data_IF_031525571336
#
_entry.id   IF_031525571336
#
_cell.length_a   1.000
_cell.length_b   1.000
_cell.length_c   1.000
_cell.angle_alpha   90.00
_cell.angle_beta   90.00
_cell.angle_gamma   90.00
#
_symmetry.space_group_name_H-M   'P 1'
#
loop_
_entity.id
_entity.type
_entity.pdbx_description
1 polymer ?
#
# COMPACT_ATOMS: atom_id res chain seq x y z
N UNK A 1 -14.15 17.12 27.66
CA UNK A 1 -14.28 17.27 26.05
C UNK A 1 -15.54 16.61 26.21
N UNK A 2 -16.68 16.92 25.64
CA UNK A 2 -18.11 16.31 25.40
C UNK A 2 -17.83 15.99 24.34
N UNK A 3 -18.18 14.50 24.12
CA UNK A 3 -18.28 14.00 23.17
C UNK A 3 -19.76 14.32 23.26
N UNK A 4 -20.51 14.03 21.38
CA UNK A 4 -21.50 14.37 20.94
C UNK A 4 -22.36 13.26 20.37
N UNK A 5 -23.36 12.26 20.17
CA UNK A 5 -24.20 10.97 19.27
C UNK A 5 -23.78 11.64 17.63
N UNK A 6 -23.57 10.61 17.24
CA UNK A 6 -24.00 10.40 15.26
C UNK A 6 -25.06 11.26 15.05
N UNK A 7 -25.31 12.39 14.46
CA UNK A 7 -26.44 12.59 13.84
C UNK A 7 -26.04 13.02 12.44
N UNK A 8 -26.08 11.96 11.65
CA UNK A 8 -25.37 11.89 10.25
C UNK A 8 -25.42 13.28 9.70
N UNK A 9 -24.12 14.10 9.97
CA UNK A 9 -23.79 15.04 9.31
C UNK A 9 -22.84 14.37 7.98
N UNK A 10 -23.43 14.05 6.64
CA UNK A 10 -22.97 13.34 5.27
C UNK A 10 -21.76 14.20 4.72
N UNK A 11 -22.03 15.37 3.91
CA UNK A 11 -20.65 15.68 3.33
C UNK A 11 -19.33 15.82 3.90
N UNK A 12 -19.16 16.08 5.36
CA UNK A 12 -17.54 16.40 5.73
C UNK A 12 -17.10 15.02 6.04
N UNK A 13 -18.00 13.81 5.99
CA UNK A 13 -17.20 12.40 6.29
C UNK A 13 -16.95 11.66 5.69
N UNK A 14 -16.81 11.81 4.20
CA UNK A 14 -16.26 10.89 3.28
C UNK A 14 -14.95 10.90 2.96
N UNK A 15 -13.77 11.63 3.67
CA UNK A 15 -12.45 11.27 3.81
C UNK A 15 -11.80 10.55 4.42
N UNK A 16 -12.32 8.81 3.68
CA UNK A 16 -11.54 7.91 4.14
C UNK A 16 -9.93 7.36 3.63
N UNK A 17 -9.70 6.90 5.01
CA UNK A 17 -8.42 5.93 4.41
C UNK A 17 -8.85 5.00 4.01
N UNK A 18 -8.21 4.15 2.79
CA UNK A 18 -8.70 2.89 2.32
C UNK A 18 -7.86 2.07 2.82
N UNK A 19 -7.96 1.11 3.50
CA UNK A 19 -6.65 0.24 4.30
C UNK A 19 -7.22 -1.61 3.48
N UNK A 20 -6.15 -2.30 2.29
CA UNK A 20 -6.86 -3.31 2.24
C UNK A 20 -6.08 -3.99 3.09
N UNK A 21 -7.55 -5.09 3.30
CA UNK A 21 -7.71 -6.39 4.42
C UNK A 21 -6.56 -7.39 4.40
N UNK A 22 -5.74 -7.22 3.38
CA UNK A 22 -4.31 -8.20 3.02
C UNK A 22 -3.27 -7.24 3.66
N UNK A 23 -2.99 -6.11 3.68
CA UNK A 23 -2.11 -5.55 4.29
C UNK A 23 -2.24 -5.88 5.74
N UNK A 24 -3.70 -6.34 6.42
CA UNK A 24 -3.81 -6.38 7.85
C UNK A 24 -3.65 -7.63 8.19
N UNK A 25 -4.21 -8.49 7.28
CA UNK A 25 -4.25 -10.28 7.56
C UNK A 25 -3.20 -11.37 6.82
N UNK A 26 -3.04 -10.58 5.95
CA UNK A 26 -1.58 -11.55 4.95
C UNK A 26 -0.64 -11.88 5.68
N UNK A 27 -0.37 -12.79 5.27
CA UNK A 27 0.91 -13.29 5.96
C UNK A 27 2.34 -12.89 5.23
N UNK A 28 2.04 -12.37 4.21
CA UNK A 28 3.04 -11.62 3.11
C UNK A 28 3.24 -10.31 3.99
N UNK A 29 2.31 -9.55 5.03
CA UNK A 29 2.64 -8.59 5.37
C UNK A 29 2.37 -8.67 6.53
N UNK A 30 2.76 -10.06 7.58
CA UNK A 30 3.27 -9.93 8.89
C UNK A 30 4.83 -8.90 9.62
N UNK A 31 3.92 -8.07 10.90
CA UNK A 31 4.92 -8.05 11.55
C UNK A 31 5.37 -6.29 10.72
N UNK A 32 4.24 -5.77 10.00
CA UNK A 32 4.18 -4.63 9.59
C UNK A 32 3.34 -4.21 11.09
N UNK A 33 3.49 -2.86 11.34
CA UNK A 33 3.14 -2.03 12.63
C UNK A 33 1.63 -1.10 11.60
N UNK A 34 0.63 -1.52 12.50
CA UNK A 34 -0.24 -0.58 12.23
C UNK A 34 -0.45 0.97 11.82
N UNK A 35 0.91 1.20 12.68
CA UNK A 35 1.43 2.82 12.23
C UNK A 35 1.61 2.87 10.31
N UNK A 36 2.68 1.43 9.98
CA UNK A 36 2.99 1.32 9.40
C UNK A 36 1.83 1.00 8.11
N UNK A 37 1.15 0.23 8.04
CA UNK A 37 -0.45 0.22 7.41
C UNK A 37 -1.26 1.80 7.47
N UNK A 38 -1.05 2.21 8.21
CA UNK A 38 -1.76 3.79 8.05
C UNK A 38 -0.90 4.26 7.35
N UNK A 39 0.32 4.42 7.13
CA UNK A 39 1.07 5.24 6.12
C UNK A 39 0.73 4.72 5.25
N UNK A 40 1.12 3.60 4.96
CA UNK A 40 0.90 2.72 3.61
C UNK A 40 -0.33 3.50 2.76
N UNK A 41 -1.80 3.35 3.27
CA UNK A 41 -2.79 3.73 3.13
C UNK A 41 -2.79 5.29 2.54
N UNK A 42 -1.89 6.18 3.33
CA UNK A 42 -1.73 7.62 3.32
C UNK A 42 -1.27 7.96 1.72
N UNK A 43 -0.22 7.26 2.29
CA UNK A 43 0.72 7.19 0.87
C UNK A 43 0.18 6.77 -0.92
N UNK A 44 -0.54 5.93 -0.70
CA UNK A 44 -1.79 5.21 -1.60
C UNK A 44 -2.26 6.51 -2.17
N UNK A 45 -2.98 6.77 -0.93
CA UNK A 45 -3.83 8.06 -1.56
C UNK A 45 -3.47 9.07 -1.86
N UNK A 46 -1.82 9.68 -1.79
CA UNK A 46 -1.42 10.66 -2.01
C UNK A 46 -0.78 10.35 -3.61
N UNK A 47 -0.69 9.10 -4.05
CA UNK A 47 -0.32 8.12 -4.90
C UNK A 47 -1.23 9.03 -6.57
N UNK A 48 -2.36 8.75 -5.67
CA UNK A 48 -3.71 8.86 -6.40
C UNK A 48 -3.74 10.48 -6.72
N UNK A 49 -3.30 11.38 -6.39
CA UNK A 49 -3.46 12.59 -6.62
C UNK A 49 -2.18 13.05 -7.00
N UNK A 50 -1.15 12.54 -6.69
CA UNK A 50 0.36 12.75 -7.69
C UNK A 50 0.13 12.33 -9.04
N UNK A 51 -0.50 11.22 -9.34
CA UNK A 51 -1.19 11.06 -10.63
C UNK A 51 -1.85 12.31 -11.46
N UNK A 52 -2.70 12.60 -10.92
CA UNK A 52 -3.50 13.19 -11.33
C UNK A 52 -2.64 14.95 -11.73
N UNK A 53 -2.00 15.14 -10.82
CA UNK A 53 -0.78 16.06 -11.01
C UNK A 53 0.36 16.32 -11.91
N UNK A 54 0.15 14.74 -12.77
CA UNK A 54 1.32 14.20 -14.17
C UNK A 54 2.66 14.23 -12.95
N UNK A 55 2.71 13.75 -11.70
CA UNK A 55 3.68 13.77 -11.20
C UNK A 55 4.33 12.05 -11.26
N UNK A 56 4.66 11.79 -12.53
CA UNK A 56 5.30 10.73 -13.49
C UNK A 56 6.99 10.70 -13.55
N UNK A 57 7.66 9.89 -13.33
CA UNK A 57 9.37 10.03 -14.22
C UNK A 57 8.89 9.33 -15.58
N UNK A 58 10.07 9.44 -15.89
CA UNK A 58 10.26 9.14 -17.43
C UNK A 58 10.15 7.53 -18.03
N UNK A 59 9.88 6.87 -17.13
CA UNK A 59 9.28 5.18 -17.03
C UNK A 59 7.93 5.10 -16.81
N UNK A 60 7.05 6.23 -16.62
CA UNK A 60 5.89 5.86 -16.55
C UNK A 60 5.90 5.78 -14.79
N UNK A 61 6.24 5.94 -13.89
CA UNK A 61 6.08 5.50 -12.78
C UNK A 61 6.01 6.94 -11.85
N UNK A 62 4.85 6.52 -10.88
CA UNK A 62 4.21 7.64 -10.39
C UNK A 62 5.19 7.93 -8.76
N UNK A 63 5.79 9.51 -8.39
CA UNK A 63 6.17 9.58 -7.11
C UNK A 63 5.20 11.14 -6.68
N UNK A 64 5.45 10.35 -5.23
CA UNK A 64 5.20 11.53 -4.19
C UNK A 64 6.20 11.73 -3.28
N UNK A 65 6.05 13.51 -3.33
CA UNK A 65 7.61 14.25 -1.91
C UNK A 65 6.48 14.37 -0.54
N UNK A 66 7.02 13.54 0.14
CA UNK A 66 6.50 13.35 1.15
C UNK A 66 7.36 13.27 2.74
N UNK A 67 7.81 14.36 2.89
CA UNK A 67 8.74 14.59 4.19
C UNK A 67 8.24 14.05 5.47
N UNK A 68 9.12 13.51 6.25
CA UNK A 68 9.40 13.03 7.59
C UNK A 68 8.77 14.34 8.68
N UNK A 69 9.03 15.45 8.37
CA UNK A 69 8.12 16.56 9.05
C UNK A 69 6.43 16.46 8.92
N UNK A 70 6.04 15.99 7.60
CA UNK A 70 4.50 15.91 7.41
C UNK A 70 3.96 14.95 7.97
N UNK A 71 4.65 13.68 8.14
CA UNK A 71 4.48 12.07 8.83
C UNK A 71 4.46 12.61 10.36
N UNK A 72 5.26 13.07 10.81
CA UNK A 72 5.13 13.61 12.32
C UNK A 72 3.73 14.72 12.78
N UNK A 73 3.56 15.89 11.58
CA UNK A 73 2.32 16.71 11.85
C UNK A 73 0.96 15.87 11.92
N UNK A 74 1.27 15.67 10.68
CA UNK A 74 -0.05 14.06 10.30
C UNK A 74 -0.68 13.03 11.33
N UNK A 75 0.50 12.43 11.77
CA UNK A 75 -0.06 11.25 12.45
C UNK A 75 0.39 11.89 13.77
N UNK A 76 0.82 12.58 14.54
CA UNK A 76 1.28 13.33 15.69
C UNK A 76 2.21 11.89 16.48
N UNK A 77 2.92 11.94 16.06
CA UNK A 77 4.55 11.00 16.35
C UNK A 77 5.69 11.56 16.31
N UNK A 78 6.47 11.20 16.63
CA UNK A 78 8.41 11.54 17.19
C UNK A 78 8.96 11.18 16.04
N UNK A 79 9.94 12.13 15.60
CA UNK A 79 10.52 12.10 14.45
C UNK A 79 11.04 10.71 14.30
N UNK A 80 11.71 9.82 15.24
CA UNK A 80 12.42 8.62 15.46
C UNK A 80 11.17 7.82 15.13
N UNK A 81 9.60 7.54 15.78
CA UNK A 81 8.82 6.75 14.88
C UNK A 81 8.73 7.25 13.80
N UNK A 82 8.34 8.61 13.16
CA UNK A 82 8.15 8.34 11.98
C UNK A 82 9.42 7.90 10.52
N UNK A 83 10.82 7.88 11.14
CA UNK A 83 11.32 7.62 10.28
C UNK A 83 11.25 5.82 10.75
N UNK A 84 11.49 5.38 11.97
CA UNK A 84 10.97 3.47 11.77
C UNK A 84 10.26 3.24 11.06
N UNK A 85 8.95 4.16 11.07
CA UNK A 85 7.24 3.76 10.13
C UNK A 85 7.98 3.68 9.15
N UNK A 86 8.57 4.63 8.14
CA UNK A 86 9.36 4.74 6.87
C UNK A 86 10.20 3.76 6.43
N UNK A 87 10.97 3.29 7.77
CA UNK A 87 12.14 1.80 7.30
C UNK A 87 11.21 0.50 7.45
N UNK A 88 10.30 0.60 8.12
CA UNK A 88 9.67 -0.90 8.14
C UNK A 88 8.80 -1.15 6.72
N UNK A 89 8.29 0.02 5.95
CA UNK A 89 7.88 0.35 4.24
C UNK A 89 9.29 -0.01 3.14
N UNK A 90 10.16 0.40 3.82
CA UNK A 90 11.33 0.71 2.49
C UNK A 90 12.25 -0.47 1.84
N UNK A 91 12.15 0.07 0.66
CA UNK A 91 12.76 -1.21 0.50
C UNK A 91 14.25 -1.61 0.79
N UNK A 92 14.99 -1.00 1.69
CA UNK A 92 16.26 -1.11 2.00
C UNK A 92 16.30 -1.75 3.29
N UNK A 93 15.25 -1.38 4.11
CA UNK A 93 15.54 -1.48 5.28
C UNK A 93 13.94 -2.61 5.78
N UNK A 94 12.76 -2.74 5.03
CA UNK A 94 11.64 -3.43 5.07
C UNK A 94 11.49 -3.81 4.25
N UNK A 95 9.90 -4.20 4.55
CA UNK A 95 9.29 -5.40 3.31
C UNK A 95 9.29 -4.88 2.13
N UNK A 96 9.83 -3.56 1.64
CA UNK A 96 9.64 -2.78 -0.10
C UNK A 96 8.41 -2.33 -0.64
N UNK A 97 7.25 -2.55 -0.02
CA UNK A 97 6.29 -1.27 -0.13
C UNK A 97 6.59 -0.08 -0.52
N UNK A 98 7.68 0.22 -0.23
CA UNK A 98 8.08 1.74 -0.94
C UNK A 98 9.38 1.85 -1.39
N UNK A 99 9.85 2.70 -2.18
CA UNK A 99 11.33 3.11 -2.24
C UNK A 99 11.41 4.37 -2.02
N UNK A 100 12.27 5.10 -0.99
CA UNK A 100 12.94 6.58 -1.41
C UNK A 100 13.97 7.11 -1.74
N UNK A 101 13.80 7.99 -2.58
CA UNK A 101 15.23 8.24 -3.57
C UNK A 101 15.41 9.84 -2.82
N UNK A 102 16.40 9.77 -2.58
CA UNK A 102 17.36 11.37 -2.06
C UNK A 102 17.92 11.94 -3.82
N UNK A 103 17.47 12.94 -4.54
CA UNK A 103 17.32 14.18 -5.37
C UNK A 103 18.71 14.67 -5.03
N UNK A 104 19.37 15.01 -4.27
CA UNK A 104 20.32 16.16 -3.75
C UNK A 104 20.01 16.78 -2.60
N UNK A 105 20.92 17.97 -3.01
CA UNK A 105 20.95 19.15 -1.68
C UNK A 105 19.62 20.03 -2.49
N UNK A 106 19.06 20.52 -1.50
CA UNK A 106 17.90 21.54 -1.88
C UNK A 106 16.49 21.03 -2.44
N UNK A 107 16.56 19.53 -2.77
CA UNK A 107 15.28 18.72 -3.24
C UNK A 107 15.12 17.98 -2.31
N UNK A 108 13.54 17.84 -2.11
CA UNK A 108 12.62 17.24 -1.54
C UNK A 108 12.88 15.90 -1.67
N UNK A 109 13.22 14.90 -1.01
CA UNK A 109 13.04 13.25 -1.33
C UNK A 109 12.00 12.95 -1.88
N UNK A 110 11.97 11.97 -2.89
CA UNK A 110 10.78 11.36 -3.73
C UNK A 110 10.55 9.99 -3.26
N UNK A 111 9.18 9.48 -3.26
CA UNK A 111 9.08 8.45 -2.67
C UNK A 111 8.19 7.33 -4.27
N UNK A 112 8.62 6.39 -4.30
CA UNK A 112 8.05 5.75 -5.03
C UNK A 112 7.21 4.25 -4.13
N UNK A 113 5.63 4.27 -4.27
CA UNK A 113 4.53 3.47 -3.84
C UNK A 113 4.15 2.55 -4.66
N UNK A 114 4.68 0.68 -4.11
CA UNK A 114 5.08 0.09 -5.00
C UNK A 114 3.26 -0.72 -4.74
N UNK A 115 2.73 -0.88 -5.52
CA UNK A 115 1.82 -2.16 -5.41
C UNK A 115 1.95 -3.51 -4.81
N UNK A 116 1.30 -3.56 -3.58
CA UNK A 116 0.76 -4.65 -2.98
C UNK A 116 0.56 -6.10 -3.46
N UNK A 117 0.11 -6.08 -4.11
CA UNK A 117 -0.59 -6.88 -5.21
C UNK A 117 1.03 -7.46 -5.95
N UNK A 118 1.51 -6.83 -6.36
CA UNK A 118 3.14 -7.24 -7.02
C UNK A 118 3.53 -8.86 -5.94
N UNK A 119 4.11 -8.40 -4.79
CA UNK A 119 4.64 -9.36 -4.18
C UNK A 119 3.75 -11.02 -4.44
N UNK A 120 2.12 -10.56 -4.19
CA UNK A 120 1.29 -11.79 -3.95
C UNK A 120 1.68 -12.58 -5.51
N UNK A 121 1.94 -12.09 -6.68
CA UNK A 121 1.78 -12.25 -8.11
C UNK A 121 2.79 -13.33 -8.21
N UNK A 122 4.20 -12.24 -7.49
CA UNK A 122 5.86 -13.27 -7.39
C UNK A 122 5.91 -14.57 -6.71
N UNK A 123 5.65 -14.87 -5.43
CA UNK A 123 4.72 -16.04 -4.93
C UNK A 123 4.19 -17.07 -5.39
N UNK A 124 3.08 -16.64 -6.15
CA UNK A 124 2.12 -17.60 -7.29
C UNK A 124 3.22 -18.04 -8.56
N UNK A 125 4.17 -17.41 -9.06
CA UNK A 125 4.90 -17.76 -9.52
C UNK A 125 6.26 -18.68 -9.34
N UNK A 126 6.95 -18.34 -8.47
CA UNK A 126 7.74 -19.20 -7.59
C UNK A 126 6.90 -20.37 -6.83
N UNK A 127 5.71 -20.85 -6.64
CA UNK A 127 5.17 -21.97 -6.55
C UNK A 127 4.85 -22.82 -7.37
N UNK A 128 4.78 -22.02 -8.61
CA UNK A 128 4.56 -22.33 -10.28
C UNK A 128 5.90 -23.39 -10.27
N UNK A 129 7.22 -22.21 -10.33
CA UNK A 129 8.46 -23.07 -10.75
C UNK A 129 8.85 -23.99 -9.62
N UNK A 130 8.44 -23.94 -8.70
CA UNK A 130 8.98 -25.33 -7.74
C UNK A 130 8.01 -26.31 -8.13
N UNK A 131 6.86 -25.67 -8.74
CA UNK A 131 5.51 -27.44 -9.51
C UNK A 131 6.16 -27.24 -10.36
N UNK A 132 7.22 -28.02 -10.71
CA UNK A 132 7.19 -28.60 -12.17
C UNK A 132 6.27 -30.03 -12.41
N UNK A 133 4.43 -29.46 -11.99
CA UNK A 133 3.80 -30.72 -11.89
C UNK A 133 2.80 -31.07 -12.71
N UNK A 134 2.30 -32.40 -13.13
CA UNK A 134 1.45 -32.58 -14.32
C UNK A 134 0.19 -31.77 -14.59
N UNK A 135 -0.48 -32.04 -15.29
CA UNK A 135 -1.57 -30.75 -16.05
C UNK A 135 -2.44 -31.11 -15.59
N UNK A 136 -3.15 -31.80 -14.26
CA UNK A 136 -4.27 -31.51 -13.44
C UNK A 136 -3.83 -30.93 -12.42
N UNK A 137 -3.19 -30.46 -11.83
CA UNK A 137 -2.20 -29.13 -10.98
C UNK A 137 -2.55 -27.93 -11.56
N UNK A 138 -2.22 -28.25 -12.84
CA UNK A 138 -2.21 -26.48 -13.69
C UNK A 138 -3.57 -26.22 -13.61
N UNK A 139 -4.76 -27.35 -13.98
CA UNK A 139 -6.23 -27.19 -13.98
C UNK A 139 -6.78 -26.57 -13.08
N UNK A 140 -6.62 -27.13 -11.90
CA UNK A 140 -6.75 -26.87 -9.93
C UNK A 140 -6.43 -25.48 -9.68
N UNK A 141 -5.44 -24.76 -9.88
CA UNK A 141 -4.63 -23.52 -9.93
C UNK A 141 -5.34 -22.68 -10.56
N UNK A 142 -5.57 -22.65 -11.82
CA UNK A 142 -6.59 -22.68 -12.87
C UNK A 142 -7.76 -22.08 -12.99
N UNK A 143 -8.58 -22.81 -11.73
CA UNK A 143 -9.84 -23.13 -11.41
C UNK A 143 -9.72 -21.64 -9.98
N UNK A 144 -8.86 -22.09 -9.07
CA UNK A 144 -9.08 -21.32 -7.80
C UNK A 144 -8.45 -19.59 -8.06
N UNK A 145 -7.82 -19.65 -8.84
CA UNK A 145 -7.72 -18.15 -9.20
C UNK A 145 -8.77 -17.74 -9.97
N UNK A 146 -9.52 -18.47 -10.95
CA UNK A 146 -10.87 -17.83 -11.08
C UNK A 146 -11.75 -17.57 -10.67
N UNK A 147 -12.03 -18.00 -9.14
CA UNK A 147 -12.80 -18.08 -8.36
C UNK A 147 -12.48 -17.14 -7.52
N UNK A 148 -11.74 -16.62 -6.97
CA UNK A 148 -10.65 -15.70 -6.14
C UNK A 148 -10.88 -13.98 -7.18
N UNK A 149 -10.47 -14.25 -8.18
CA UNK A 149 -10.50 -13.06 -8.90
C UNK A 149 -12.64 -12.69 -9.56
N UNK A 150 -13.14 -13.76 -9.33
CA UNK A 150 -14.68 -13.54 -9.56
C UNK A 150 -15.16 -13.35 -8.37
N UNK A 151 -14.30 -13.39 -6.58
CA UNK A 151 -14.97 -13.23 -5.71
C UNK A 151 -14.21 -11.58 -5.35
N UNK A 152 -13.36 -11.10 -5.68
CA UNK A 152 -12.89 -9.84 -5.59
C UNK A 152 -13.37 -8.78 -6.48
N UNK A 153 -13.93 -9.15 -7.61
CA UNK A 153 -14.71 -8.56 -8.08
C UNK A 153 -16.49 -8.35 -7.71
N UNK A 154 -16.60 -9.18 -7.74
CA UNK A 154 -18.42 -9.19 -6.49
C UNK A 154 -18.30 -8.31 -5.27
N UNK A 155 -16.67 -7.86 -4.86
CA UNK A 155 -16.56 -7.26 -3.79
C UNK A 155 -16.77 -5.70 -3.95
N UNK A 156 -15.89 -5.55 -5.35
CA UNK A 156 -15.79 -3.89 -5.72
C UNK A 156 -16.86 -3.49 -6.12
N UNK A 157 -18.33 -4.33 -6.50
CA UNK A 157 -19.53 -3.93 -7.61
C UNK A 157 -20.32 -3.93 -6.59
N UNK A 158 -20.22 -4.22 -5.06
CA UNK A 158 -21.43 -3.90 -4.14
C UNK A 158 -21.32 -2.47 -3.15
N UNK A 159 -19.99 -1.93 -3.63
CA UNK A 159 -20.29 -0.23 -3.16
C UNK A 159 -20.59 1.33 -4.22
#
# INVERSE_FOLDING_TARGET
MDFDYFYNREAERFNFLKVPDVLVDGEEFKGLSAEAIILYSMLLKRTGMSFKNNWVDKEGRVFIYFTVEEIMKRRNISKPTAIKTLDELDSKKGIGLIERVRLGLGKPNVIYVKDFMSVLAVKENNFKKSKNLTSEVKILTSEVKKMNFRKLKMLTLTI
#
